data_IF_179057640328
#
_entry.id   IF_179057640328
#
_cell.length_a   1.000
_cell.length_b   1.000
_cell.length_c   1.000
_cell.angle_alpha   90.00
_cell.angle_beta   90.00
_cell.angle_gamma   90.00
#
_symmetry.space_group_name_H-M   'P 1'
#
loop_
_entity.id
_entity.type
_entity.pdbx_description
1 polymer ?
#
# COMPACT_ATOMS: atom_id res chain seq x y z
N UNK A 1 -1.59 3.54 -24.63
CA UNK A 1 -2.65 4.46 -24.24
C UNK A 1 -3.30 4.53 -25.46
N UNK A 2 -4.43 5.10 -25.40
CA UNK A 2 -5.53 5.48 -26.33
C UNK A 2 -5.90 6.97 -25.92
N UNK A 3 -5.89 7.86 -26.73
CA UNK A 3 -6.39 9.13 -26.87
C UNK A 3 -6.88 9.53 -28.01
N UNK A 4 -7.98 9.87 -27.75
CA UNK A 4 -9.13 10.33 -28.59
C UNK A 4 -8.97 9.21 -29.85
N UNK A 5 -9.39 7.89 -28.90
CA UNK A 5 -9.87 6.46 -30.22
C UNK A 5 -8.71 6.09 -30.77
N UNK A 6 -7.50 7.07 -30.70
CA UNK A 6 -5.98 6.44 -31.22
C UNK A 6 -5.02 5.79 -30.21
N UNK A 7 -4.88 4.34 -30.42
CA UNK A 7 -3.97 4.15 -29.52
C UNK A 7 -2.78 3.59 -29.97
N UNK A 8 -1.65 4.59 -28.93
CA UNK A 8 0.00 4.79 -29.08
C UNK A 8 0.67 3.72 -28.15
N UNK A 9 1.53 3.74 -28.86
CA UNK A 9 2.69 2.52 -28.09
C UNK A 9 3.32 3.45 -26.68
N UNK A 10 3.54 3.41 -25.54
CA UNK A 10 4.60 3.73 -24.73
C UNK A 10 5.92 3.13 -24.95
N UNK A 11 6.64 3.72 -24.51
CA UNK A 11 7.99 3.18 -24.25
C UNK A 11 8.25 2.38 -22.85
N UNK A 12 8.69 1.40 -22.91
CA UNK A 12 8.86 0.62 -21.49
C UNK A 12 9.85 0.90 -21.07
N UNK A 13 10.10 0.89 -19.39
CA UNK A 13 9.53 1.39 -18.61
C UNK A 13 8.71 2.26 -18.53
N UNK A 14 7.27 2.35 -18.52
CA UNK A 14 6.41 3.83 -18.10
C UNK A 14 6.18 3.43 -16.23
N UNK A 15 5.97 4.69 -15.97
CA UNK A 15 5.93 4.61 -14.38
C UNK A 15 4.47 5.96 -14.24
N UNK A 16 3.16 5.80 -13.72
CA UNK A 16 2.12 6.23 -12.95
C UNK A 16 2.61 6.93 -11.80
N UNK A 17 2.87 8.28 -11.47
CA UNK A 17 2.51 8.79 -9.91
C UNK A 17 1.42 9.78 -10.17
N UNK A 18 0.30 9.60 -8.96
CA UNK A 18 -0.97 10.72 -8.87
C UNK A 18 -0.40 10.69 -7.48
N UNK A 19 -0.95 12.73 -7.46
CA UNK A 19 -0.94 12.75 -6.14
C UNK A 19 -2.41 13.50 -5.83
N UNK A 20 -2.98 13.32 -4.35
CA UNK A 20 -4.21 13.96 -4.19
C UNK A 20 -3.86 14.73 -2.81
N UNK A 21 -4.89 15.94 -3.26
CA UNK A 21 -4.59 16.74 -2.08
C UNK A 21 -6.36 16.68 -0.92
N UNK A 22 -6.04 16.26 -0.10
CA UNK A 22 -7.22 15.79 0.47
C UNK A 22 -7.81 17.37 1.20
N UNK A 23 -7.47 18.58 0.60
CA UNK A 23 -8.15 19.75 1.46
C UNK A 23 -8.90 20.30 0.18
N UNK A 24 -8.37 20.21 -0.63
CA UNK A 24 -8.59 21.14 -1.89
C UNK A 24 -9.99 20.17 -2.60
N UNK A 25 -10.69 19.66 -1.98
CA UNK A 25 -12.28 19.38 -2.23
C UNK A 25 -12.88 20.12 -3.17
N UNK A 26 -12.88 21.64 -3.67
CA UNK A 26 -13.79 22.28 -4.58
C UNK A 26 -12.97 22.33 -5.81
N UNK A 27 -13.86 21.82 -6.38
CA UNK A 27 -13.00 21.99 -8.02
C UNK A 27 -12.53 20.68 -8.39
N UNK A 28 -11.95 19.55 -7.73
CA UNK A 28 -11.25 18.08 -8.21
C UNK A 28 -12.11 17.39 -7.99
N UNK A 29 -12.66 16.31 -9.05
CA UNK A 29 -13.25 14.98 -9.03
C UNK A 29 -12.24 14.14 -8.10
N UNK A 30 -12.99 13.65 -7.83
CA UNK A 30 -11.95 11.94 -6.81
C UNK A 30 -11.94 11.22 -7.96
N UNK A 31 -10.69 10.43 -8.17
CA UNK A 31 -10.24 9.51 -8.67
C UNK A 31 -12.01 8.39 -8.64
N UNK A 32 -12.50 7.84 -9.64
CA UNK A 32 -12.87 6.40 -9.70
C UNK A 32 -12.83 5.53 -8.79
N UNK A 33 -13.17 4.86 -8.14
CA UNK A 33 -12.99 3.60 -7.41
C UNK A 33 -12.23 2.54 -8.32
N UNK A 34 -12.80 2.13 -9.37
CA UNK A 34 -12.33 1.28 -10.03
C UNK A 34 -10.69 2.01 -11.14
N UNK A 35 -10.64 3.02 -10.85
CA UNK A 35 -9.09 3.55 -11.12
C UNK A 35 -8.22 3.84 -9.73
N UNK A 36 -8.63 3.83 -8.82
CA UNK A 36 -8.17 3.82 -8.04
C UNK A 36 -7.40 2.31 -7.67
N UNK A 37 -8.21 1.23 -8.06
CA UNK A 37 -7.83 -0.04 -7.61
C UNK A 37 -6.57 -0.42 -9.00
N UNK A 38 -6.32 0.10 -9.68
CA UNK A 38 -5.55 0.14 -10.26
C UNK A 38 -4.19 0.63 -10.70
N UNK A 39 -4.24 1.23 -8.79
CA UNK A 39 -2.23 1.69 -8.66
C UNK A 39 -1.88 0.65 -7.78
N UNK A 40 -0.80 0.38 -7.40
CA UNK A 40 0.00 -0.80 -6.61
C UNK A 40 -0.11 0.07 -5.86
N UNK A 41 0.31 0.49 -5.02
CA UNK A 41 0.56 1.71 -3.86
C UNK A 41 -0.37 2.94 -3.67
N UNK A 42 -1.35 3.23 -2.13
CA UNK A 42 -1.70 4.60 -1.88
C UNK A 42 -0.69 4.46 -0.52
N UNK A 43 -0.20 5.47 -0.66
CA UNK A 43 0.86 6.41 -0.31
C UNK A 43 0.63 7.48 0.67
N UNK A 44 0.62 7.35 2.52
CA UNK A 44 0.16 8.65 3.24
C UNK A 44 1.46 9.52 3.39
N UNK A 45 1.40 11.25 2.73
CA UNK A 45 2.06 11.79 3.59
C UNK A 45 2.14 12.03 4.67
N UNK A 46 2.61 12.19 5.59
CA UNK A 46 2.22 13.09 7.00
C UNK A 46 2.93 14.65 6.68
N UNK A 47 2.50 15.06 7.66
CA UNK A 47 2.76 16.95 7.76
C UNK A 47 4.25 16.67 8.52
N UNK A 48 5.34 17.18 8.02
CA UNK A 48 7.13 17.46 8.25
C UNK A 48 6.90 17.67 9.59
N UNK A 49 7.40 17.13 10.31
CA UNK A 49 8.31 17.38 11.53
C UNK A 49 9.33 18.84 11.52
N UNK A 50 9.34 19.68 12.73
CA UNK A 50 9.54 21.11 12.91
C UNK A 50 11.28 21.08 12.49
N UNK A 51 11.60 19.54 12.50
CA UNK A 51 13.57 19.76 12.06
C UNK A 51 13.44 19.48 9.89
N UNK A 52 12.33 18.61 10.09
CA UNK A 52 12.46 18.62 8.44
C UNK A 52 11.63 19.93 7.98
N UNK A 53 11.11 20.48 8.54
CA UNK A 53 10.35 21.81 8.29
C UNK A 53 11.58 23.28 8.13
N UNK A 54 12.66 22.55 9.02
CA UNK A 54 13.89 23.86 8.71
C UNK A 54 14.52 23.55 7.55
N UNK A 55 14.41 21.99 7.98
CA UNK A 55 15.53 21.36 6.49
C UNK A 55 14.95 21.99 5.31
N UNK A 56 13.66 21.87 4.83
CA UNK A 56 12.95 22.26 3.65
C UNK A 56 13.20 23.59 3.28
N UNK A 57 13.13 24.61 4.09
CA UNK A 57 13.00 26.14 4.65
C UNK A 57 14.67 26.31 4.15
N UNK A 58 15.55 25.67 4.70
CA UNK A 58 16.84 25.77 4.57
C UNK A 58 17.12 25.72 2.87
N UNK A 59 16.74 24.65 2.48
CA UNK A 59 16.71 23.83 1.19
C UNK A 59 16.58 24.84 -0.12
N UNK A 60 15.18 25.43 -0.02
CA UNK A 60 14.26 26.23 -0.88
C UNK A 60 15.40 27.72 -1.49
N UNK A 61 16.18 28.25 0.05
CA UNK A 61 17.16 29.19 0.16
C UNK A 61 18.48 29.33 -0.53
N UNK A 62 18.71 27.73 -0.31
CA UNK A 62 19.67 27.95 -1.40
C UNK A 62 19.36 27.75 -2.99
N UNK A 63 20.21 28.34 -3.69
CA UNK A 63 20.17 29.21 -5.55
C UNK A 63 20.16 27.84 -5.81
N UNK A 64 20.47 26.33 -5.84
CA UNK A 64 20.57 25.31 -6.79
C UNK A 64 20.37 23.91 -6.08
N UNK A 65 19.34 23.70 -6.36
CA UNK A 65 19.28 21.83 -5.82
C UNK A 65 20.05 20.94 -5.96
N UNK A 66 20.63 20.11 -5.79
CA UNK A 66 21.20 18.77 -6.36
C UNK A 66 20.26 18.14 -7.01
N UNK A 67 21.17 17.97 -8.33
CA UNK A 67 20.18 17.32 -9.70
C UNK A 67 20.76 15.95 -9.35
N UNK A 68 19.64 15.19 -9.40
CA UNK A 68 19.55 14.14 -9.09
C UNK A 68 20.50 13.27 -10.37
N UNK A 69 21.42 12.43 -9.74
CA UNK A 69 21.98 11.50 -10.54
C UNK A 69 21.81 10.27 -11.23
N UNK A 70 21.44 9.97 -12.80
CA UNK A 70 21.05 8.84 -13.34
C UNK A 70 21.24 7.51 -12.15
N UNK A 71 20.75 6.53 -11.82
CA UNK A 71 21.03 5.65 -10.70
C UNK A 71 20.98 4.33 -11.66
N UNK A 72 20.55 4.31 -12.61
CA UNK A 72 19.88 3.07 -13.35
C UNK A 72 19.54 3.53 -14.82
N UNK A 73 19.22 2.78 -15.80
CA UNK A 73 18.77 2.85 -17.04
C UNK A 73 17.36 1.60 -17.60
N UNK A 74 16.48 2.24 -17.80
CA UNK A 74 15.73 1.29 -18.48
C UNK A 74 15.45 0.10 -18.71
N UNK A 75 16.73 -0.36 -19.57
CA UNK A 75 17.13 -1.77 -19.50
C UNK A 75 17.53 -2.54 -18.34
N UNK A 76 18.18 -2.35 -17.35
CA UNK A 76 18.46 -2.47 -16.22
C UNK A 76 17.00 -2.45 -15.15
N UNK A 77 16.22 -1.55 -15.21
CA UNK A 77 15.12 -1.59 -14.66
C UNK A 77 14.04 -2.73 -15.53
N UNK A 78 13.82 -3.18 -16.37
CA UNK A 78 13.59 -4.17 -16.83
C UNK A 78 13.92 -5.56 -16.53
N UNK A 79 15.55 -5.75 -16.75
CA UNK A 79 15.80 -6.98 -15.80
C UNK A 79 15.74 -7.22 -14.45
N UNK A 80 15.48 -6.12 -13.47
CA UNK A 80 15.15 -6.18 -12.29
C UNK A 80 13.63 -6.72 -12.32
N UNK A 81 12.74 -6.16 -12.43
CA UNK A 81 11.43 -6.49 -12.88
C UNK A 81 11.30 -8.13 -13.08
N UNK A 82 12.34 -8.22 -13.84
CA UNK A 82 12.07 -9.89 -14.59
C UNK A 82 12.77 -10.84 -13.41
N UNK A 83 13.96 -10.41 -12.73
CA UNK A 83 14.76 -10.96 -11.87
C UNK A 83 13.47 -11.23 -10.84
N UNK A 84 12.87 -10.17 -10.51
CA UNK A 84 11.72 -10.67 -8.74
C UNK A 84 10.66 -11.30 -9.83
N UNK A 85 10.23 -11.19 -10.45
CA UNK A 85 9.08 -11.91 -10.86
C UNK A 85 9.07 -13.32 -11.03
N UNK A 86 11.06 -14.22 -10.82
CA UNK A 86 11.41 -15.41 -10.65
C UNK A 86 11.28 -15.86 -8.77
N UNK A 87 11.14 -14.43 -7.89
CA UNK A 87 11.36 -15.01 -6.56
C UNK A 87 10.28 -15.72 -6.64
N UNK A 88 10.25 -16.89 -5.94
CA UNK A 88 9.27 -17.62 -5.46
C UNK A 88 8.32 -17.44 -4.38
N UNK A 89 7.21 -18.00 -4.25
CA UNK A 89 6.41 -17.69 -3.05
C UNK A 89 6.06 -19.16 -2.37
N UNK A 90 6.13 -19.34 -1.57
CA UNK A 90 5.50 -20.54 -0.89
C UNK A 90 4.23 -20.64 -0.87
N UNK A 91 3.66 -21.81 -0.68
CA UNK A 91 2.07 -22.11 -0.73
C UNK A 91 1.46 -21.50 0.29
N UNK A 92 1.96 -21.93 1.69
CA UNK A 92 1.98 -21.29 2.52
C UNK A 92 1.51 -20.15 2.85
N UNK A 93 2.32 -19.28 2.18
CA UNK A 93 2.63 -17.32 2.34
C UNK A 93 1.58 -17.23 1.35
N UNK A 94 1.67 -18.00 0.15
CA UNK A 94 0.23 -17.44 -0.79
C UNK A 94 -1.16 -17.72 -0.46
N UNK A 95 -1.04 -18.76 0.54
CA UNK A 95 -2.26 -19.15 1.30
C UNK A 95 -2.66 -18.02 2.35
N UNK A 96 -1.53 -17.74 2.93
CA UNK A 96 -1.51 -16.25 3.92
C UNK A 96 -2.50 -15.14 3.13
N UNK A 97 -1.65 -14.68 1.97
CA UNK A 97 -2.14 -13.76 1.22
C UNK A 97 -3.54 -13.52 0.66
N UNK A 98 -3.77 -14.71 0.40
CA UNK A 98 -5.48 -15.18 0.10
C UNK A 98 -6.39 -15.09 0.96
N UNK A 99 -5.75 -15.46 2.03
CA UNK A 99 -6.82 -15.37 3.40
C UNK A 99 -6.90 -14.30 3.70
N UNK A 100 -5.60 -13.59 3.48
CA UNK A 100 -5.80 -12.00 3.88
C UNK A 100 -7.01 -11.12 3.11
N UNK A 101 -6.74 -11.19 2.09
CA UNK A 101 -7.65 -10.56 0.92
C UNK A 101 -9.17 -10.81 1.39
N UNK A 102 -9.38 -12.37 1.64
CA UNK A 102 -10.84 -12.88 1.45
C UNK A 102 -10.91 -12.47 2.97
N UNK A 103 -10.64 -12.34 3.79
CA UNK A 103 -10.69 -11.89 5.34
C UNK A 103 -10.83 -10.51 5.14
N UNK A 104 -11.05 -9.40 4.18
CA UNK A 104 -11.41 -7.94 4.10
C UNK A 104 -12.85 -8.20 3.49
N UNK A 105 -13.53 -9.07 3.12
CA UNK A 105 -14.66 -9.03 2.88
C UNK A 105 -15.90 -9.63 3.76
N UNK A 106 -16.72 -8.70 3.98
CA UNK A 106 -17.97 -9.02 5.18
C UNK A 106 -18.47 -10.46 5.04
N UNK A 107 -18.91 -10.57 3.75
CA UNK A 107 -19.74 -11.87 3.16
C UNK A 107 -18.91 -12.49 3.05
N UNK A 108 -17.79 -12.67 3.15
CA UNK A 108 -17.00 -14.04 2.97
C UNK A 108 -17.05 -14.80 3.88
N UNK A 109 -16.79 -16.30 3.79
CA UNK A 109 -16.89 -17.71 5.04
C UNK A 109 -15.52 -16.91 5.46
N UNK A 110 -14.24 -16.93 5.15
CA UNK A 110 -13.11 -16.36 6.11
C UNK A 110 -13.17 -14.33 6.56
N UNK A 111 -14.44 -14.24 6.25
CA UNK A 111 -14.36 -12.91 6.94
C UNK A 111 -13.84 -12.80 8.35
N UNK A 112 -13.20 -11.51 8.78
CA UNK A 112 -12.61 -11.03 9.97
C UNK A 112 -14.08 -10.24 11.09
N UNK A 113 -13.55 -10.20 11.98
CA UNK A 113 -14.46 -9.86 12.79
C UNK A 113 -14.50 -8.24 12.39
N UNK A 114 -13.64 -7.30 12.34
CA UNK A 114 -13.12 -6.11 12.16
C UNK A 114 -13.95 -5.50 10.72
N UNK A 115 -13.42 -6.37 9.37
CA UNK A 115 -14.17 -6.46 8.16
C UNK A 115 -15.68 -6.56 8.46
N UNK A 116 -16.49 -7.73 9.02
CA UNK A 116 -17.96 -7.39 9.21
C UNK A 116 -18.55 -6.15 10.08
N UNK A 117 -17.43 -5.86 10.79
CA UNK A 117 -18.06 -4.24 11.48
C UNK A 117 -17.81 -3.10 11.04
N UNK A 118 -16.77 -3.18 10.21
CA UNK A 118 -16.21 -1.81 9.58
C UNK A 118 -15.87 -1.26 7.87
N UNK A 119 -16.48 -2.81 7.65
CA UNK A 119 -15.91 -2.85 6.08
C UNK A 119 -17.11 -2.87 5.28
N UNK A 120 -17.38 -2.30 4.26
CA UNK A 120 -18.79 -2.23 3.05
C UNK A 120 -17.97 -2.83 1.97
N UNK A 121 -16.69 -2.98 1.42
CA UNK A 121 -16.50 -3.36 0.00
C UNK A 121 -15.31 -4.11 0.60
N UNK A 122 -14.54 -5.17 0.49
CA UNK A 122 -13.53 -5.42 0.47
C UNK A 122 -12.34 -5.35 -0.48
N UNK A 123 -11.39 -5.71 -0.58
CA UNK A 123 -10.43 -5.66 -1.73
C UNK A 123 -10.24 -6.53 -2.74
N UNK A 124 -10.71 -6.24 -4.40
CA UNK A 124 -10.26 -6.73 -5.52
C UNK A 124 -9.16 -7.81 -5.01
N UNK A 125 -9.33 -8.97 -6.32
CA UNK A 125 -8.09 -9.48 -6.96
C UNK A 125 -6.99 -9.35 -7.14
N UNK A 126 -6.86 -7.90 -7.60
CA UNK A 126 -6.12 -7.08 -7.74
C UNK A 126 -5.10 -6.75 -6.59
N UNK A 127 -5.74 -6.57 -5.78
CA UNK A 127 -4.93 -6.46 -4.26
C UNK A 127 -4.03 -7.45 -4.15
N UNK A 128 -4.65 -8.72 -3.99
CA UNK A 128 -3.68 -9.83 -3.92
C UNK A 128 -2.66 -10.03 -4.74
N UNK A 129 -2.95 -9.86 -6.47
CA UNK A 129 -1.77 -9.72 -7.47
C UNK A 129 -0.57 -8.31 -6.99
N UNK A 130 -1.04 -7.25 -6.65
CA UNK A 130 -0.42 -6.34 -6.18
C UNK A 130 0.37 -6.37 -5.05
N UNK A 131 -0.22 -7.73 -3.97
CA UNK A 131 0.42 -7.75 -2.68
C UNK A 131 1.27 -8.86 -2.95
N UNK A 132 1.75 -9.55 -3.83
CA UNK A 132 2.46 -11.21 -4.26
C UNK A 132 3.50 -9.80 -4.86
N UNK A 133 3.21 -9.29 -6.30
CA UNK A 133 4.50 -8.70 -6.91
C UNK A 133 5.16 -7.94 -5.54
N UNK A 134 4.47 -6.66 -5.00
CA UNK A 134 5.83 -6.01 -3.94
C UNK A 134 6.32 -6.64 -3.22
N UNK A 135 5.52 -7.89 -2.85
CA UNK A 135 6.43 -8.92 -1.63
C UNK A 135 7.53 -9.55 -2.53
N UNK A 136 7.35 -9.77 -3.41
CA UNK A 136 8.38 -10.69 -4.56
C UNK A 136 9.97 -9.39 -4.18
N UNK A 137 9.42 -8.11 -5.02
CA UNK A 137 10.52 -7.00 -4.83
C UNK A 137 11.02 -6.74 -3.38
N UNK A 138 9.92 -6.67 -2.12
CA UNK A 138 10.97 -6.32 -1.13
C UNK A 138 11.97 -7.36 -0.73
N UNK A 139 11.41 -8.50 -1.17
CA UNK A 139 12.11 -9.95 -0.63
C UNK A 139 13.62 -9.68 -0.75
N UNK A 140 13.61 -9.31 -2.18
CA UNK A 140 14.66 -8.81 -3.06
C UNK A 140 15.49 -7.97 -2.24
N UNK A 141 15.18 -6.92 -2.02
CA UNK A 141 15.51 -5.81 -1.45
C UNK A 141 16.24 -5.77 0.34
N UNK A 142 15.69 -7.13 0.94
CA UNK A 142 16.49 -7.11 1.96
C UNK A 142 17.05 -8.27 1.34
N UNK A 143 17.70 -8.85 0.53
CA UNK A 143 18.79 -9.76 0.00
C UNK A 143 17.92 -11.44 0.32
N UNK A 144 16.84 -11.33 0.16
CA UNK A 144 15.95 -12.73 0.38
C UNK A 144 15.63 -13.23 -1.05
N UNK A 145 15.91 -14.46 -1.18
CA UNK A 145 15.04 -15.03 -2.81
C UNK A 145 14.39 -16.17 -2.38
N UNK A 146 13.15 -15.59 -1.17
CA UNK A 146 12.17 -16.00 -1.23
C UNK A 146 11.03 -15.07 -0.33
N UNK A 147 9.62 -14.97 -0.81
CA UNK A 147 8.83 -14.57 -0.03
C UNK A 147 8.45 -14.70 1.45
N UNK A 148 8.16 -13.79 2.44
CA UNK A 148 8.01 -14.15 3.76
C UNK A 148 6.45 -13.13 4.19
N UNK A 149 6.26 -14.27 5.41
CA UNK A 149 5.07 -13.72 6.23
C UNK A 149 4.99 -11.74 6.46
N UNK A 150 6.25 -11.66 7.18
CA UNK A 150 6.11 -10.21 7.28
C UNK A 150 6.32 -8.92 6.15
N UNK A 151 7.02 -9.65 4.80
CA UNK A 151 6.96 -9.12 3.43
C UNK A 151 5.13 -8.78 3.69
N UNK A 152 4.44 -9.86 3.36
CA UNK A 152 2.97 -9.56 3.26
C UNK A 152 2.63 -8.35 4.30
N UNK A 153 2.60 -8.83 5.03
CA UNK A 153 2.26 -8.07 6.59
C UNK A 153 2.47 -6.51 6.40
N UNK A 154 3.65 -6.27 5.86
CA UNK A 154 4.31 -4.83 5.83
C UNK A 154 3.97 -4.24 4.65
N UNK A 155 3.24 -5.12 3.77
CA UNK A 155 2.96 -3.77 2.42
C UNK A 155 1.34 -4.19 2.24
N UNK A 156 0.49 -4.62 3.40
CA UNK A 156 -1.26 -4.52 3.40
C UNK A 156 -1.10 -3.38 3.63
N UNK A 157 -0.85 -2.43 4.21
CA UNK A 157 -1.20 -0.70 4.31
C UNK A 157 -0.83 -0.21 3.10
N UNK A 158 -0.09 -0.22 2.43
CA UNK A 158 -0.15 0.46 1.52
C UNK A 158 -0.96 0.08 0.46
N UNK A 159 -0.91 -1.53 -0.14
CA UNK A 159 -1.62 -1.92 -0.90
C UNK A 159 -3.27 -2.08 -1.08
N UNK A 160 -3.93 -1.95 0.71
CA UNK A 160 -5.00 -2.13 0.88
C UNK A 160 -6.01 -1.10 1.11
N UNK A 161 -5.06 -0.24 1.68
CA UNK A 161 -6.08 1.14 2.10
C UNK A 161 -7.00 1.86 1.20
N UNK A 162 -6.61 1.68 0.05
CA UNK A 162 -7.48 2.28 -1.65
C UNK A 162 -8.45 1.62 -2.12
N UNK A 163 -8.34 0.17 -1.34
CA UNK A 163 -8.96 -1.22 -1.98
C UNK A 163 -10.39 -1.37 -1.32
N UNK A 164 -10.22 -1.12 0.29
CA UNK A 164 -10.60 -1.52 1.23
C UNK A 164 -12.21 0.21 1.29
N UNK A 165 -13.08 -0.29 1.34
CA UNK A 165 -14.29 0.71 1.22
C UNK A 165 -15.00 0.38 2.58
N UNK A 166 -14.64 1.64 3.98
CA UNK A 166 -15.52 1.59 5.06
C UNK A 166 -16.66 1.86 5.14
N UNK A 167 -17.88 1.32 5.90
CA UNK A 167 -19.18 1.78 6.63
C UNK A 167 -18.80 2.61 6.87
N UNK A 168 -20.47 2.79 7.34
CA UNK A 168 -20.60 4.16 8.00
C UNK A 168 -20.62 3.73 9.55
N UNK A 169 -20.73 3.23 10.20
CA UNK A 169 -19.81 2.75 11.34
C UNK A 169 -18.37 2.89 11.66
N UNK A 170 -17.35 2.42 10.77
CA UNK A 170 -16.28 3.32 10.80
C UNK A 170 -16.23 4.32 10.95
N UNK A 171 -16.99 4.81 10.07
CA UNK A 171 -16.71 6.49 9.65
C UNK A 171 -17.18 7.02 10.87
N UNK A 172 -18.37 6.80 12.02
CA UNK A 172 -18.92 7.37 13.41
C UNK A 172 -17.91 7.04 13.99
N UNK A 173 -17.41 6.54 14.21
CA UNK A 173 -16.12 5.79 15.33
C UNK A 173 -14.60 6.31 14.83
N UNK A 174 -14.58 6.68 13.88
CA UNK A 174 -13.46 7.22 13.19
C UNK A 174 -11.95 6.64 13.05
N UNK A 175 -12.30 5.22 12.45
CA UNK A 175 -11.67 4.01 12.73
C UNK A 175 -11.01 4.24 10.81
N UNK A 176 -9.63 4.96 10.93
CA UNK A 176 -8.93 4.37 9.65
C UNK A 176 -9.05 3.36 8.61
N UNK A 177 -8.80 3.43 7.53
CA UNK A 177 -8.82 1.76 7.27
C UNK A 177 -7.19 1.04 7.51
N UNK A 178 -6.29 1.89 7.51
CA UNK A 178 -5.24 1.22 8.50
C UNK A 178 -5.06 0.51 9.69
N UNK A 179 -6.10 1.15 10.70
CA UNK A 179 -6.72 0.34 11.71
C UNK A 179 -6.89 -0.88 11.33
N UNK A 180 -8.02 -0.47 10.56
CA UNK A 180 -8.79 -1.70 10.11
C UNK A 180 -8.17 -2.98 9.49
N UNK A 181 -7.24 -2.55 8.90
CA UNK A 181 -6.04 -3.43 8.14
C UNK A 181 -5.02 -4.58 9.02
N UNK A 182 -4.62 -2.98 10.02
CA UNK A 182 -4.11 -4.36 11.31
C UNK A 182 -5.14 -4.81 12.19
N UNK A 183 -6.40 -4.94 12.47
CA UNK A 183 -7.10 -5.85 13.16
C UNK A 183 -7.40 -7.50 12.62
N UNK A 184 -7.42 -7.02 10.96
CA UNK A 184 -7.64 -7.96 9.76
C UNK A 184 -6.32 -8.66 10.06
N UNK A 185 -5.40 -8.29 9.78
CA UNK A 185 -3.88 -8.65 9.80
C UNK A 185 -3.53 -10.12 10.94
N UNK A 186 -3.93 -8.84 12.01
CA UNK A 186 -4.06 -9.90 13.35
C UNK A 186 -4.82 -10.95 13.67
N UNK A 187 -5.79 -10.88 13.12
CA UNK A 187 -6.84 -12.33 13.00
C UNK A 187 -6.40 -13.00 12.07
N UNK A 188 -6.11 -12.67 10.72
CA UNK A 188 -5.71 -13.60 10.26
C UNK A 188 -3.95 -14.37 10.76
N UNK A 189 -3.56 -13.40 11.13
CA UNK A 189 -2.04 -14.53 11.69
C UNK A 189 -2.36 -15.08 13.11
N UNK A 190 -3.26 -15.07 13.68
CA UNK A 190 -3.78 -16.25 14.62
C UNK A 190 -4.45 -17.33 13.68
N UNK A 191 -5.74 -16.97 12.93
CA UNK A 191 -6.08 -18.02 12.29
C UNK A 191 -4.60 -19.08 11.50
N UNK A 192 -3.94 -18.70 10.74
CA UNK A 192 -2.94 -19.39 10.38
C UNK A 192 -1.85 -19.31 11.17
N UNK A 193 -1.92 -19.30 12.47
CA UNK A 193 -0.41 -19.86 13.74
C UNK A 193 0.73 -18.73 13.00
N UNK A 194 0.77 -17.90 12.97
CA UNK A 194 1.81 -17.06 12.19
C UNK A 194 2.50 -15.94 13.02
N UNK A 195 3.40 -16.00 13.33
CA UNK A 195 3.45 -15.00 14.01
C UNK A 195 4.25 -13.83 13.18
N UNK A 196 3.81 -12.60 13.17
CA UNK A 196 4.41 -11.19 12.01
C UNK A 196 5.14 -10.88 13.06
N UNK A 197 6.68 -10.84 12.70
CA UNK A 197 8.05 -10.26 12.71
C UNK A 197 7.39 -8.71 13.74
N UNK A 198 8.32 -8.09 14.45
CA UNK A 198 8.27 -6.69 15.22
C UNK A 198 7.99 -5.47 14.07
N UNK A 199 8.58 -5.80 12.59
CA UNK A 199 8.87 -4.84 11.54
C UNK A 199 6.94 -4.54 11.33
N UNK A 200 6.18 -5.13 11.72
CA UNK A 200 4.50 -4.84 11.57
C UNK A 200 3.97 -3.44 11.89
N UNK A 201 4.06 -2.52 11.47
CA UNK A 201 3.06 -0.95 12.26
C UNK A 201 2.15 -1.64 13.09
N UNK A 202 2.41 -1.73 14.36
CA UNK A 202 1.13 -2.28 14.84
C UNK A 202 0.56 -0.62 15.07
N UNK A 203 -1.01 -1.06 14.60
CA UNK A 203 -2.41 0.14 14.92
C UNK A 203 -2.05 1.55 15.41
N UNK A 204 -1.35 0.82 16.69
CA UNK A 204 -1.07 1.75 17.96
C UNK A 204 -0.48 3.27 17.78
N UNK A 205 0.81 3.15 16.44
CA UNK A 205 1.69 3.95 16.17
C UNK A 205 0.92 5.44 15.34
N UNK A 206 0.31 4.80 14.53
CA UNK A 206 -0.96 5.95 13.45
C UNK A 206 -1.46 7.16 14.45
N UNK A 207 -1.62 7.23 15.66
CA UNK A 207 -2.43 8.47 16.37
C UNK A 207 -2.66 8.52 17.85
N UNK A 208 -1.53 8.93 18.34
CA UNK A 208 -1.27 9.28 19.26
C UNK A 208 -0.14 10.50 19.75
N UNK A 209 -0.33 11.68 19.19
CA UNK A 209 -0.50 12.79 19.11
C UNK A 209 -1.21 13.24 20.56
N UNK A 210 -1.44 12.22 21.61
CA UNK A 210 -2.06 13.24 22.58
C UNK A 210 -1.42 14.29 23.56
N UNK A 211 -2.06 15.55 23.19
CA UNK A 211 -2.04 16.71 23.99
C UNK A 211 -1.39 16.83 25.22
N UNK A 212 -0.31 16.83 25.71
CA UNK A 212 0.13 17.72 27.10
C UNK A 212 0.10 18.55 27.24
N UNK A 213 -0.65 19.28 28.24
CA UNK A 213 -0.77 20.86 28.54
C UNK A 213 0.50 21.66 28.96
#
# INVERSE_FOLDING_TARGET
VTVMGVSRKMNEPFFVLATQNPIEQDGTYPLPEAQMDRFMFKLVVHNPSLNELKGIVTMTQKTMGEVANEACNAAQLLEMRETANQIPVADEVLDFAMMLISATHPDSECASEAAKKYVRLGSSPRGGQALISAAKVKALMNGRFNVSYSDIASLAYPVLRHRMKMNFEAIAERISPDEVIGMILTEVAKKCNVRLGSEVPSANRAGTNKKNK
#
